data_IF_660075474039
#
_entry.id   IF_660075474039
#
_cell.length_a   1.000
_cell.length_b   1.000
_cell.length_c   1.000
_cell.angle_alpha   90.00
_cell.angle_beta   90.00
_cell.angle_gamma   90.00
#
_symmetry.space_group_name_H-M   'P 1'
#
loop_
_entity.id
_entity.type
_entity.pdbx_description
1 polymer ?
#
# COMPACT_ATOMS: atom_id res chain seq x y z
N UNK A 1 -9.05 -29.17 -31.82
CA UNK A 1 -7.80 -28.46 -31.91
C UNK A 1 -8.44 -27.60 -30.74
N UNK A 2 -8.64 -27.70 -29.49
CA UNK A 2 -8.68 -25.84 -28.87
C UNK A 2 -7.64 -25.21 -28.57
N UNK A 3 -7.73 -24.29 -28.75
CA UNK A 3 -6.77 -23.08 -28.97
C UNK A 3 -6.99 -22.63 -27.48
N UNK A 4 -5.32 -22.77 -26.82
CA UNK A 4 -4.97 -22.64 -25.69
C UNK A 4 -5.79 -20.67 -25.19
N UNK A 5 -6.20 -20.62 -24.40
CA UNK A 5 -7.14 -19.29 -24.00
C UNK A 5 -5.98 -18.87 -23.19
N UNK A 6 -5.29 -17.15 -23.41
CA UNK A 6 -4.86 -16.85 -22.41
C UNK A 6 -4.93 -15.83 -21.64
N UNK A 7 -4.81 -15.45 -20.96
CA UNK A 7 -4.81 -13.97 -19.85
C UNK A 7 -3.64 -13.47 -19.55
N UNK A 8 -3.77 -12.27 -19.31
CA UNK A 8 -2.80 -11.42 -18.79
C UNK A 8 -3.19 -10.26 -17.63
N UNK A 9 -1.67 -9.73 -16.76
CA UNK A 9 -2.65 -9.05 -15.31
C UNK A 9 -2.00 -7.65 -16.07
N UNK A 10 -2.84 -6.98 -15.88
CA UNK A 10 -2.84 -4.82 -16.31
C UNK A 10 -3.34 -4.51 -15.39
N UNK A 11 -2.64 -3.33 -14.86
CA UNK A 11 -3.25 -2.67 -13.40
C UNK A 11 -3.46 -3.23 -12.41
N UNK A 12 -3.36 -4.65 -12.17
CA UNK A 12 -3.75 -5.44 -10.80
C UNK A 12 -5.55 -5.93 -10.97
N UNK A 13 -5.72 -6.20 -12.93
CA UNK A 13 -6.53 -6.79 -13.66
C UNK A 13 -6.45 -8.29 -14.58
N UNK A 14 -7.22 -8.95 -14.80
CA UNK A 14 -7.14 -10.16 -15.45
C UNK A 14 -7.41 -9.56 -16.64
N UNK A 15 -6.68 -9.63 -17.83
CA UNK A 15 -7.67 -9.26 -19.16
C UNK A 15 -7.06 -10.82 -19.88
N UNK A 16 -8.12 -10.89 -20.80
CA UNK A 16 -8.65 -12.41 -21.48
C UNK A 16 -10.10 -12.78 -21.93
N UNK A 17 -10.23 -13.85 -22.80
CA UNK A 17 -9.22 -14.73 -23.06
C UNK A 17 -8.60 -14.04 -24.51
N UNK A 18 -7.08 -14.02 -24.25
CA UNK A 18 -6.62 -13.77 -25.84
C UNK A 18 -6.03 -15.33 -26.72
N UNK A 19 -5.90 -15.08 -27.23
CA UNK A 19 -5.20 -16.47 -28.32
C UNK A 19 -3.65 -16.28 -28.75
N UNK A 20 -2.78 -16.88 -28.95
CA UNK A 20 -1.00 -17.06 -28.72
C UNK A 20 -0.77 -15.86 -29.49
N UNK A 21 -1.51 -15.41 -31.08
CA UNK A 21 -1.07 -14.89 -31.74
C UNK A 21 -1.77 -13.30 -31.29
N UNK A 22 -2.84 -13.22 -30.66
CA UNK A 22 -3.00 -12.08 -30.35
C UNK A 22 -2.32 -11.57 -29.08
N UNK A 23 -1.30 -12.50 -28.34
CA UNK A 23 -0.51 -12.37 -27.10
C UNK A 23 0.94 -12.25 -27.89
N UNK A 24 1.32 -12.32 -28.92
CA UNK A 24 2.38 -12.10 -29.69
C UNK A 24 2.78 -10.38 -30.29
N UNK A 25 0.75 -10.43 -30.73
CA UNK A 25 1.01 -8.90 -31.72
C UNK A 25 1.00 -7.61 -29.76
N UNK A 26 0.29 -8.29 -28.55
CA UNK A 26 0.65 -7.51 -27.73
C UNK A 26 1.75 -7.35 -27.11
N UNK A 27 2.74 -8.19 -27.33
CA UNK A 27 4.20 -8.33 -27.41
C UNK A 27 4.89 -7.56 -27.76
N UNK A 28 4.87 -7.26 -29.29
CA UNK A 28 4.99 -6.53 -30.66
C UNK A 28 4.82 -4.86 -29.98
N UNK A 29 3.41 -4.79 -29.75
CA UNK A 29 2.90 -3.40 -29.39
C UNK A 29 3.13 -2.84 -27.92
N UNK A 30 4.27 -3.55 -27.33
CA UNK A 30 4.71 -2.97 -26.12
C UNK A 30 3.98 -3.58 -24.82
N UNK A 31 2.69 -3.44 -24.93
CA UNK A 31 1.34 -3.50 -23.85
C UNK A 31 1.72 -4.68 -22.97
N UNK A 32 2.46 -5.83 -23.16
CA UNK A 32 2.84 -6.92 -22.16
C UNK A 32 4.57 -7.04 -22.27
N UNK A 33 4.93 -6.66 -21.06
CA UNK A 33 6.65 -6.54 -20.68
C UNK A 33 6.99 -8.20 -20.40
N UNK A 34 8.27 -8.09 -20.23
CA UNK A 34 8.72 -9.18 -19.60
C UNK A 34 8.41 -9.80 -18.36
N UNK A 35 7.82 -8.89 -17.70
CA UNK A 35 7.52 -8.81 -15.62
C UNK A 35 6.06 -8.90 -15.90
N UNK A 36 4.65 -9.02 -17.05
CA UNK A 36 3.86 -9.13 -17.21
C UNK A 36 3.42 -10.63 -17.31
N UNK A 37 2.33 -10.71 -16.27
CA UNK A 37 2.08 -12.55 -15.40
C UNK A 37 1.33 -12.76 -16.82
N UNK A 38 1.36 -13.61 -17.48
CA UNK A 38 0.33 -14.59 -18.03
C UNK A 38 -0.19 -16.24 -17.29
N UNK A 39 -1.46 -16.53 -17.81
CA UNK A 39 -1.61 -17.91 -17.02
C UNK A 39 -2.74 -18.08 -18.32
N UNK A 40 -2.51 -19.47 -18.57
CA UNK A 40 -3.62 -20.17 -19.34
C UNK A 40 -4.34 -21.26 -18.72
N UNK A 41 -5.12 -21.58 -18.86
CA UNK A 41 -5.87 -22.86 -18.44
C UNK A 41 -4.90 -24.01 -19.11
N UNK A 42 -4.52 -24.40 -17.45
CA UNK A 42 -3.80 -26.08 -16.99
C UNK A 42 -2.35 -25.43 -16.95
N UNK A 43 -2.06 -24.16 -16.29
CA UNK A 43 -1.08 -23.69 -15.51
C UNK A 43 -1.40 -23.73 -13.71
N UNK A 44 -0.28 -24.22 -13.34
CA UNK A 44 -0.29 -24.20 -11.89
C UNK A 44 -0.69 -22.74 -11.36
N UNK A 45 -0.63 -21.45 -12.22
CA UNK A 45 -0.25 -20.05 -11.20
C UNK A 45 -0.35 -19.30 -12.39
N UNK A 46 -0.60 -18.16 -12.01
CA UNK A 46 0.42 -16.69 -13.11
C UNK A 46 2.01 -16.90 -13.21
N UNK A 47 2.22 -17.18 -14.18
CA UNK A 47 3.29 -16.79 -14.51
C UNK A 47 4.10 -15.65 -15.65
N UNK A 48 5.34 -14.59 -14.99
CA UNK A 48 5.72 -13.91 -15.78
C UNK A 48 6.65 -14.43 -16.98
N UNK A 49 6.03 -13.25 -18.23
CA UNK A 49 6.62 -13.96 -19.66
C UNK A 49 8.07 -14.59 -19.90
N UNK A 50 9.04 -13.49 -18.88
CA UNK A 50 9.89 -13.98 -19.06
C UNK A 50 10.27 -14.89 -18.25
N UNK A 51 9.73 -15.79 -17.48
CA UNK A 51 9.99 -16.96 -17.24
C UNK A 51 9.80 -18.31 -17.63
N UNK A 52 8.74 -17.89 -18.81
CA UNK A 52 8.35 -19.15 -19.80
C UNK A 52 9.19 -18.85 -20.65
N UNK A 53 9.51 -18.04 -21.09
CA UNK A 53 10.60 -17.60 -22.06
C UNK A 53 12.10 -18.60 -22.14
N UNK A 54 12.17 -17.89 -20.41
CA UNK A 54 13.83 -18.81 -19.86
C UNK A 54 13.70 -19.80 -20.10
N UNK A 55 12.61 -20.89 -19.40
CA UNK A 55 11.76 -22.23 -20.13
C UNK A 55 11.50 -22.84 -21.49
N UNK A 56 11.16 -22.16 -22.22
CA UNK A 56 11.43 -22.25 -23.32
C UNK A 56 12.83 -22.73 -23.89
N UNK A 57 13.99 -21.31 -23.81
CA UNK A 57 15.00 -21.07 -24.22
C UNK A 57 15.76 -22.54 -23.47
N UNK A 58 15.29 -22.90 -22.16
CA UNK A 58 16.56 -24.45 -21.68
C UNK A 58 16.33 -25.30 -22.06
N UNK A 59 15.52 -25.86 -22.69
CA UNK A 59 15.82 -27.21 -23.54
C UNK A 59 16.47 -26.95 -24.69
N UNK A 60 17.97 -27.00 -25.02
CA UNK A 60 18.45 -29.07 -25.05
C UNK A 60 19.19 -29.36 -24.43
N UNK A 61 19.10 -30.80 -24.82
CA UNK A 61 20.31 -31.74 -24.53
C UNK A 61 20.76 -32.73 -22.97
N UNK A 62 19.95 -33.66 -23.16
CA UNK A 62 20.77 -34.73 -22.93
C UNK A 62 20.08 -36.25 -22.21
N UNK A 63 20.08 -37.18 -23.52
CA UNK A 63 19.86 -38.55 -23.60
C UNK A 63 21.18 -38.99 -23.20
N UNK A 64 21.08 -40.01 -22.07
CA UNK A 64 21.98 -41.42 -21.94
C UNK A 64 21.95 -41.54 -20.47
N UNK A 65 21.51 -43.11 -20.44
CA UNK A 65 21.51 -43.99 -19.92
C UNK A 65 22.43 -44.49 -18.53
N UNK A 66 21.67 -45.20 -17.62
CA UNK A 66 22.56 -46.36 -16.64
C UNK A 66 23.46 -46.20 -15.49
N UNK A 67 23.34 -46.53 -14.81
CA UNK A 67 22.67 -47.80 -13.47
C UNK A 67 23.97 -48.25 -12.70
N UNK A 68 22.99 -48.58 -11.41
CA UNK A 68 23.74 -49.26 -10.27
C UNK A 68 23.95 -48.71 -8.58
N UNK A 69 22.57 -49.73 -8.19
CA UNK A 69 22.74 -49.72 -6.74
C UNK A 69 23.74 -49.51 -5.66
N UNK A 70 22.57 -48.87 -4.39
CA UNK A 70 23.07 -49.38 -3.54
C UNK A 70 22.12 -48.86 -2.23
N UNK A 71 21.13 -49.94 -1.46
CA UNK A 71 20.54 -49.63 -0.50
C UNK A 71 20.98 -49.16 0.60
N UNK A 72 20.57 -48.20 1.83
CA UNK A 72 19.82 -48.47 3.02
C UNK A 72 18.78 -47.01 3.41
N UNK A 73 18.02 -48.47 4.74
CA UNK A 73 16.67 -47.98 5.20
C UNK A 73 15.83 -47.31 4.56
N UNK A 74 14.67 -47.96 4.86
CA UNK A 74 13.38 -47.61 4.39
C UNK A 74 12.80 -47.80 6.03
N UNK A 75 12.59 -46.81 6.55
CA UNK A 75 11.65 -46.07 7.13
C UNK A 75 11.23 -44.70 7.44
N UNK A 76 12.54 -43.86 7.62
CA UNK A 76 12.97 -42.68 7.25
C UNK A 76 12.23 -41.55 6.25
N UNK A 77 13.19 -42.40 5.04
CA UNK A 77 12.91 -41.69 3.84
C UNK A 77 11.51 -41.51 3.31
N UNK A 78 10.56 -42.65 3.65
CA UNK A 78 8.93 -42.66 3.07
C UNK A 78 8.29 -41.37 3.79
N UNK A 79 8.68 -40.96 5.20
CA UNK A 79 8.09 -39.66 5.62
C UNK A 79 8.33 -38.65 5.20
N UNK A 80 9.69 -38.39 4.24
CA UNK A 80 9.96 -37.27 4.01
C UNK A 80 9.68 -37.01 2.31
N UNK A 81 9.68 -38.11 1.91
CA UNK A 81 9.43 -38.42 0.36
C UNK A 81 7.75 -38.15 0.03
N UNK A 82 7.10 -38.79 0.94
CA UNK A 82 5.41 -38.29 1.08
C UNK A 82 5.05 -37.12 1.01
N UNK A 83 6.10 -36.27 1.85
CA UNK A 83 5.76 -34.83 2.25
C UNK A 83 6.14 -34.23 1.27
N UNK A 84 7.11 -34.12 0.00
CA UNK A 84 7.24 -33.79 -1.31
C UNK A 84 6.24 -33.68 -2.47
N UNK A 85 5.87 -35.05 -1.82
CA UNK A 85 4.43 -35.23 -3.49
C UNK A 85 2.93 -34.45 -2.92
N UNK A 86 2.71 -33.85 -1.45
CA UNK A 86 1.56 -33.53 -1.47
C UNK A 86 1.63 -32.19 -2.38
N UNK A 87 -0.08 -32.55 -3.29
CA UNK A 87 -0.17 -31.46 -3.89
C UNK A 87 -0.92 -30.40 -3.12
N UNK A 88 -1.02 -29.94 -2.28
CA UNK A 88 -0.85 -29.23 -0.98
C UNK A 88 -0.77 -27.99 -0.32
N UNK A 89 0.82 -28.65 -0.38
CA UNK A 89 1.68 -27.96 0.25
C UNK A 89 1.80 -26.58 -0.20
N UNK A 90 1.70 -25.45 0.18
CA UNK A 90 2.13 -24.84 0.10
C UNK A 90 3.58 -24.03 -0.37
N UNK A 91 4.13 -23.84 -1.65
CA UNK A 91 5.51 -23.93 -1.90
C UNK A 91 6.10 -22.94 -0.26
N UNK A 92 7.20 -23.82 -0.05
CA UNK A 92 8.11 -22.82 0.85
C UNK A 92 8.36 -21.46 0.07
N UNK A 93 8.16 -20.64 0.29
CA UNK A 93 8.46 -18.93 0.31
C UNK A 93 9.69 -19.03 -0.08
N UNK A 94 10.20 -19.24 -1.19
CA UNK A 94 11.60 -19.10 -1.45
C UNK A 94 12.09 -17.62 -1.33
N UNK A 95 13.16 -17.55 -0.19
CA UNK A 95 12.72 -16.61 0.85
C UNK A 95 12.06 -15.22 -0.18
N UNK A 96 11.52 -14.73 0.30
CA UNK A 96 10.68 -13.16 -0.62
C UNK A 96 11.65 -12.72 -1.07
N UNK A 97 11.97 -12.25 -2.05
CA UNK A 97 12.72 -11.53 -2.91
C UNK A 97 12.71 -10.37 -2.16
N UNK A 98 13.64 -9.99 -1.43
CA UNK A 98 13.70 -8.48 -0.45
C UNK A 98 12.92 -7.61 -0.94
N UNK A 99 11.34 -7.38 -0.58
CA UNK A 99 10.71 -7.13 -0.92
C UNK A 99 11.13 -5.06 -1.66
N UNK A 100 11.58 -5.19 -2.61
CA UNK A 100 12.31 -3.69 -2.84
C UNK A 100 10.74 -2.68 -2.74
N UNK A 101 11.68 -2.12 -2.22
CA UNK A 101 10.17 -0.82 -0.98
C UNK A 101 9.93 -0.25 -2.53
N UNK A 102 8.87 0.42 -2.77
CA UNK A 102 8.16 0.95 -4.23
C UNK A 102 9.46 2.18 -4.47
N UNK A 103 10.01 2.55 -4.04
CA UNK A 103 10.69 4.02 -3.89
C UNK A 103 12.46 3.63 -3.94
N UNK A 104 12.96 2.23 -3.75
CA UNK A 104 14.12 2.00 -3.86
C UNK A 104 14.92 2.35 -4.78
N UNK A 105 14.40 2.54 -6.21
CA UNK A 105 14.46 2.90 -7.41
C UNK A 105 14.74 4.57 -7.42
N UNK A 106 13.73 5.05 -6.57
CA UNK A 106 13.52 6.69 -6.82
C UNK A 106 14.47 7.32 -6.10
N UNK A 107 14.84 8.37 -6.95
CA UNK A 107 16.12 9.33 -6.32
C UNK A 107 15.49 10.58 -6.12
N UNK A 108 16.37 11.63 -5.28
CA UNK A 108 16.27 13.14 -4.92
C UNK A 108 14.88 13.07 -4.45
N UNK A 109 13.87 13.90 -4.47
CA UNK A 109 12.80 14.45 -3.50
C UNK A 109 11.52 13.51 -3.88
N UNK A 110 11.19 12.41 -4.83
CA UNK A 110 10.53 11.38 -4.75
C UNK A 110 11.12 9.89 -3.88
N UNK A 111 12.51 9.62 -4.00
CA UNK A 111 12.65 8.77 -3.16
C UNK A 111 12.23 9.36 -1.34
N UNK A 112 12.70 10.33 -1.28
CA UNK A 112 11.98 10.94 0.26
C UNK A 112 10.75 10.97 0.77
N UNK A 113 9.61 10.99 0.11
CA UNK A 113 7.88 10.89 -0.52
C UNK A 113 7.69 9.96 -0.54
N UNK A 114 8.51 8.66 -1.00
CA UNK A 114 8.15 7.63 -1.09
C UNK A 114 8.63 6.49 0.28
N UNK A 115 9.58 7.24 0.92
CA UNK A 115 9.82 6.35 2.22
C UNK A 115 9.21 7.02 3.13
N UNK A 116 8.82 8.71 3.07
CA UNK A 116 7.42 8.78 4.55
C UNK A 116 6.27 8.00 3.91
N UNK A 117 5.90 7.82 2.71
CA UNK A 117 4.41 7.53 2.39
C UNK A 117 4.30 6.00 2.03
N UNK A 118 5.40 5.30 2.04
CA UNK A 118 5.75 3.91 1.88
C UNK A 118 4.98 3.28 0.98
N UNK A 119 4.22 2.49 0.97
CA UNK A 119 3.18 1.19 0.12
C UNK A 119 2.05 2.36 -0.17
N UNK A 120 1.95 3.20 0.01
CA UNK A 120 1.06 4.27 -0.66
C UNK A 120 1.19 5.53 -1.59
N UNK A 121 2.77 5.35 -2.20
CA UNK A 121 3.61 6.51 -2.50
C UNK A 121 2.86 6.25 -3.85
N UNK A 122 2.49 5.50 -4.58
CA UNK A 122 1.76 5.78 -5.74
C UNK A 122 0.47 6.42 -6.04
N UNK A 123 -0.66 6.44 -5.35
CA UNK A 123 -1.09 7.28 -5.21
C UNK A 123 -1.19 8.44 -4.71
N UNK A 124 -0.34 8.63 -3.28
CA UNK A 124 0.20 10.07 -3.42
C UNK A 124 0.65 11.35 -4.67
N UNK A 125 2.05 10.27 -5.37
CA UNK A 125 2.50 10.59 -6.39
C UNK A 125 1.24 11.44 -7.54
N UNK A 126 0.02 10.79 -7.88
CA UNK A 126 -0.61 11.20 -8.50
C UNK A 126 -1.11 12.23 -7.94
N UNK A 127 -2.23 11.85 -6.75
CA UNK A 127 -2.68 13.25 -6.21
C UNK A 127 -2.17 14.36 -5.41
N UNK A 128 -0.87 14.74 -5.00
CA UNK A 128 0.00 15.48 -5.12
C UNK A 128 1.00 15.91 -6.28
N UNK A 129 0.59 15.39 -7.25
CA UNK A 129 0.80 15.88 -9.18
C UNK A 129 2.44 16.31 -8.71
N UNK A 130 3.40 15.38 -8.11
CA UNK A 130 4.89 15.35 -7.77
C UNK A 130 5.60 15.50 -9.20
N UNK A 131 4.71 14.97 -10.36
CA UNK A 131 5.18 14.50 -11.70
C UNK A 131 5.14 15.95 -12.18
N UNK A 132 4.58 17.37 -11.93
CA UNK A 132 4.38 18.33 -12.26
C UNK A 132 5.43 19.63 -11.61
N UNK A 133 6.68 18.97 -10.81
CA UNK A 133 7.80 19.74 -10.14
C UNK A 133 7.45 20.44 -9.35
N UNK A 134 6.36 20.57 -8.70
CA UNK A 134 5.62 20.98 -7.28
C UNK A 134 5.01 20.91 -6.68
N UNK A 135 5.00 19.79 -5.50
CA UNK A 135 3.83 18.86 -4.54
C UNK A 135 2.87 20.13 -4.29
N UNK A 136 1.62 19.74 -4.88
CA UNK A 136 0.66 20.57 -4.45
C UNK A 136 -0.49 19.48 -4.14
N UNK A 137 -1.10 19.68 -2.83
CA UNK A 137 -2.46 18.37 -2.70
C UNK A 137 -3.31 19.32 -2.83
N UNK A 138 -3.76 20.95 -2.65
CA UNK A 138 -5.02 21.99 -2.70
C UNK A 138 -6.09 21.54 -3.91
N UNK A 139 -7.14 21.36 -3.17
CA UNK A 139 -8.65 20.86 -4.22
C UNK A 139 -8.72 20.10 -4.47
N UNK A 140 -8.31 18.57 -3.85
CA UNK A 140 -8.84 17.31 -3.65
C UNK A 140 -9.05 16.66 -2.09
N UNK A 141 -10.53 16.10 -2.57
CA UNK A 141 -11.88 15.81 -2.07
C UNK A 141 -10.69 14.41 -0.97
N UNK A 142 -10.96 14.82 0.27
CA UNK A 142 -10.25 13.38 0.96
C UNK A 142 -11.59 12.82 2.48
N UNK A 143 -12.01 12.24 1.48
CA UNK A 143 -13.57 11.56 2.16
C UNK A 143 -13.10 10.53 3.33
N UNK A 144 -11.72 9.85 4.09
CA UNK A 144 -12.25 9.38 5.21
C UNK A 144 -10.95 10.67 6.16
N UNK A 145 -10.99 12.22 5.56
CA UNK A 145 -10.47 13.42 6.43
C UNK A 145 -11.76 13.77 6.80
N UNK A 146 -13.21 13.67 5.80
CA UNK A 146 -14.28 14.36 6.09
C UNK A 146 -15.33 13.05 7.69
N UNK A 147 -15.43 11.70 7.25
CA UNK A 147 -16.04 11.10 8.36
C UNK A 147 -14.88 10.51 9.29
N UNK A 148 -13.89 10.68 9.21
CA UNK A 148 -12.91 9.70 10.40
C UNK A 148 -11.81 11.57 10.90
N UNK A 149 -12.09 12.49 10.81
CA UNK A 149 -10.81 13.55 10.94
C UNK A 149 -10.00 13.14 12.35
N UNK A 150 -10.21 13.23 13.29
CA UNK A 150 -9.25 12.77 14.08
C UNK A 150 -8.54 11.83 14.16
N UNK A 151 -9.01 10.53 13.69
CA UNK A 151 -8.90 8.78 13.85
C UNK A 151 -8.13 9.00 12.67
N UNK A 152 -8.08 9.32 11.52
CA UNK A 152 -7.38 9.62 10.66
C UNK A 152 -6.15 10.34 10.91
N UNK A 153 -5.70 11.91 11.53
CA UNK A 153 -4.79 12.10 11.80
C UNK A 153 -3.96 11.40 12.42
N UNK A 154 -4.44 10.66 13.30
CA UNK A 154 -4.17 9.57 14.44
C UNK A 154 -3.12 8.50 13.75
N UNK A 155 -4.19 7.83 12.99
CA UNK A 155 -3.52 6.71 11.81
C UNK A 155 -2.67 7.52 11.10
N UNK A 156 -2.07 8.82 10.65
CA UNK A 156 -1.01 8.99 10.03
C UNK A 156 -0.19 10.22 10.38
N UNK A 157 -0.60 9.60 12.22
CA UNK A 157 0.98 10.29 13.07
C UNK A 157 1.02 11.50 13.04
N UNK A 158 -0.17 12.17 12.44
CA UNK A 158 -0.42 13.81 12.80
C UNK A 158 -0.91 14.52 13.90
N UNK A 159 0.28 13.97 15.60
CA UNK A 159 -0.10 13.86 16.79
C UNK A 159 -0.30 15.37 17.21
N UNK A 160 0.04 16.51 16.45
CA UNK A 160 -0.07 17.79 16.75
C UNK A 160 -1.31 18.48 16.37
N UNK A 161 -1.26 18.12 15.05
CA UNK A 161 -2.60 18.40 14.40
C UNK A 161 -3.94 17.87 14.95
N UNK A 162 -3.95 16.43 14.86
CA UNK A 162 -5.28 15.66 16.11
C UNK A 162 -5.23 16.56 16.87
N UNK A 163 -4.34 16.98 18.15
CA UNK A 163 -4.55 17.60 19.59
C UNK A 163 -5.04 19.04 19.33
N UNK A 164 -4.64 19.56 18.00
CA UNK A 164 -5.21 20.88 18.06
C UNK A 164 -6.83 21.49 17.24
N UNK A 165 -6.97 20.14 16.44
CA UNK A 165 -8.27 19.88 15.81
C UNK A 165 -9.05 19.46 17.14
N UNK A 166 -8.92 18.62 17.50
CA UNK A 166 -9.65 17.91 19.35
C UNK A 166 -9.45 19.36 20.05
N UNK A 167 -8.85 20.13 20.42
CA UNK A 167 -9.27 21.57 20.99
C UNK A 167 -9.76 22.26 19.84
N UNK A 168 -10.21 22.37 19.16
CA UNK A 168 -11.05 23.16 17.58
C UNK A 168 -12.54 22.34 18.44
N UNK A 169 -12.57 21.62 18.28
CA UNK A 169 -13.75 20.63 18.38
C UNK A 169 -14.56 21.11 19.71
N UNK A 170 -13.77 20.59 20.77
CA UNK A 170 -13.97 20.78 22.17
C UNK A 170 -14.47 22.37 22.75
N UNK A 171 -13.79 23.68 21.73
CA UNK A 171 -13.83 24.74 21.77
C UNK A 171 -14.92 25.01 20.97
N UNK A 172 -15.66 24.30 20.13
CA UNK A 172 -16.96 24.48 19.62
C UNK A 172 -17.98 24.36 20.59
N UNK A 173 -18.03 22.80 21.17
CA UNK A 173 -18.77 22.34 21.81
C UNK A 173 -19.62 23.34 22.93
N UNK A 174 -18.04 23.64 23.83
CA UNK A 174 -18.30 24.75 24.65
C UNK A 174 -18.82 26.06 24.00
N UNK A 175 -18.93 26.76 23.04
CA UNK A 175 -19.60 27.68 22.50
C UNK A 175 -20.92 27.21 22.36
N UNK A 176 -21.00 26.38 22.10
CA UNK A 176 -22.29 26.08 21.78
C UNK A 176 -23.28 26.03 23.03
N UNK A 177 -22.79 25.42 23.96
CA UNK A 177 -22.95 25.12 25.57
C UNK A 177 -23.70 26.68 26.31
N UNK A 178 -23.09 27.46 25.47
CA UNK A 178 -22.91 29.04 26.42
C UNK A 178 -23.81 29.75 25.28
N UNK A 179 -24.69 29.49 24.43
CA UNK A 179 -24.81 30.33 23.40
C UNK A 179 -26.57 29.87 22.94
N UNK A 180 -26.72 28.58 23.41
CA UNK A 180 -27.92 27.97 23.21
C UNK A 180 -28.02 27.70 22.13
N UNK A 181 -27.26 27.37 20.92
CA UNK A 181 -27.28 27.31 19.96
C UNK A 181 -28.28 26.19 18.96
N UNK A 182 -29.32 26.05 18.18
CA UNK A 182 -30.29 25.23 18.25
C UNK A 182 -30.01 24.03 17.02
N UNK A 183 -30.72 22.79 17.80
CA UNK A 183 -29.78 21.52 17.26
C UNK A 183 -29.53 21.46 15.28
N UNK A 184 -30.49 21.74 14.55
CA UNK A 184 -30.18 21.98 13.36
C UNK A 184 -28.86 23.06 12.88
N UNK A 185 -28.71 23.90 13.67
CA UNK A 185 -27.08 24.87 13.71
C UNK A 185 -26.87 24.07 13.85
N UNK A 186 -26.13 23.32 15.41
CA UNK A 186 -25.06 22.48 15.60
C UNK A 186 -24.55 21.19 14.61
N UNK A 187 -25.76 20.78 13.89
CA UNK A 187 -25.59 20.01 12.74
C UNK A 187 -24.97 20.39 11.72
N UNK A 188 -25.41 22.02 11.46
CA UNK A 188 -24.34 22.37 10.06
C UNK A 188 -22.96 22.45 10.65
N UNK A 189 -22.85 23.51 11.63
CA UNK A 189 -21.54 23.73 12.36
C UNK A 189 -20.97 22.10 11.99
N UNK A 190 -21.01 21.40 12.80
CA UNK A 190 -20.61 19.93 12.78
C UNK A 190 -19.84 19.36 11.67
N UNK A 191 -20.88 19.90 10.20
CA UNK A 191 -20.88 18.94 9.42
C UNK A 191 -19.90 20.27 8.45
N UNK A 192 -20.15 21.37 8.98
CA UNK A 192 -19.14 22.53 8.47
C UNK A 192 -17.37 21.86 8.87
N UNK A 193 -17.50 21.79 10.02
CA UNK A 193 -15.85 21.31 10.66
C UNK A 193 -15.70 19.99 9.98
N UNK A 194 -16.50 18.75 9.83
CA UNK A 194 -16.42 17.93 8.64
C UNK A 194 -15.77 17.91 7.54
N UNK A 195 -16.56 18.66 6.99
CA UNK A 195 -16.15 19.13 5.48
C UNK A 195 -15.18 20.16 5.06
N UNK A 196 -14.26 20.71 6.35
CA UNK A 196 -13.03 21.22 6.29
C UNK A 196 -12.04 20.40 6.16
N UNK A 197 -12.23 19.35 7.44
CA UNK A 197 -11.17 18.03 7.25
C UNK A 197 -11.16 17.94 6.26
N UNK A 198 -12.60 17.49 5.42
CA UNK A 198 -12.57 16.76 3.70
C UNK A 198 -11.85 17.01 2.97
N UNK A 199 -11.64 18.55 2.83
CA UNK A 199 -10.80 19.62 1.68
C UNK A 199 -9.74 19.68 2.17
N UNK A 200 -9.18 19.77 3.28
CA UNK A 200 -7.43 19.93 3.66
C UNK A 200 -6.88 19.39 4.40
N UNK A 201 -7.55 18.04 4.56
CA UNK A 201 -6.67 16.70 5.14
C UNK A 201 -5.57 16.74 4.35
N UNK A 202 -5.70 16.66 2.98
CA UNK A 202 -4.96 15.97 1.96
C UNK A 202 -3.41 17.09 1.79
N UNK A 203 -3.99 18.26 2.37
CA UNK A 203 -3.11 19.40 2.08
C UNK A 203 -1.60 19.63 3.24
N UNK A 204 -2.69 18.93 4.84
CA UNK A 204 -2.09 19.10 6.17
C UNK A 204 -1.43 17.89 5.65
N UNK A 205 -1.28 16.67 5.16
CA UNK A 205 -0.86 15.46 5.19
C UNK A 205 0.83 16.14 4.28
N UNK A 206 0.41 16.45 3.41
CA UNK A 206 1.71 16.48 2.17
C UNK A 206 2.40 17.87 2.95
N UNK A 207 1.94 18.88 3.99
CA UNK A 207 2.73 19.90 4.92
C UNK A 207 3.84 18.80 5.68
N UNK A 208 2.84 17.70 6.29
CA UNK A 208 3.54 17.49 7.41
C UNK A 208 4.77 16.24 6.66
N UNK A 209 4.52 15.66 5.36
CA UNK A 209 5.30 14.91 4.88
C UNK A 209 6.89 16.11 4.47
N UNK A 210 6.60 16.78 4.05
CA UNK A 210 7.53 17.83 3.75
C UNK A 210 7.95 18.64 5.22
N UNK A 211 7.85 18.28 6.12
CA UNK A 211 7.99 18.95 7.30
C UNK A 211 8.95 18.14 7.79
N UNK A 212 8.67 16.44 7.73
CA UNK A 212 8.88 15.27 8.19
C UNK A 212 10.71 15.21 7.34
N UNK A 213 10.18 15.40 6.42
CA UNK A 213 11.55 15.17 4.82
C UNK A 213 12.36 16.73 5.48
N UNK A 214 12.07 17.48 5.96
CA UNK A 214 12.58 18.98 6.09
C UNK A 214 13.77 18.65 7.19
N UNK A 215 13.03 18.13 8.00
CA UNK A 215 14.14 17.87 9.65
C UNK A 215 14.72 16.79 9.24
N UNK A 216 14.58 15.75 8.76
CA UNK A 216 15.32 14.53 8.58
C UNK A 216 16.71 14.86 7.85
N UNK A 217 16.65 16.04 6.42
CA UNK A 217 17.19 16.86 5.83
C UNK A 217 19.01 17.57 6.91
N UNK A 218 17.72 18.34 7.55
CA UNK A 218 18.74 18.93 8.30
C UNK A 218 19.52 18.44 9.39
N UNK A 219 19.11 17.00 9.75
CA UNK A 219 19.74 15.99 10.81
C UNK A 219 21.04 15.46 10.29
N UNK A 220 20.71 15.02 9.11
CA UNK A 220 21.71 14.12 8.15
C UNK A 220 21.97 15.02 7.13
N UNK A 221 22.08 16.09 6.82
CA UNK A 221 22.63 16.91 5.45
C UNK A 221 23.43 15.90 4.04
N UNK A 222 24.36 15.28 5.01
CA UNK A 222 25.49 14.78 3.93
C UNK A 222 25.33 13.73 3.43
N UNK A 223 24.06 12.27 4.22
CA UNK A 223 24.09 11.34 4.09
C UNK A 223 22.16 10.79 3.45
N UNK A 224 22.44 11.78 2.25
CA UNK A 224 20.90 10.78 1.78
C UNK A 224 20.08 9.71 1.89
N UNK A 225 21.35 8.74 1.91
CA UNK A 225 20.24 7.29 2.25
C UNK A 225 20.07 6.92 3.74
N UNK A 226 20.81 7.56 4.84
CA UNK A 226 20.26 7.97 6.14
C UNK A 226 19.23 8.81 5.92
N UNK A 227 19.03 9.50 5.30
CA UNK A 227 18.12 10.16 5.47
C UNK A 227 16.62 9.76 4.94
N UNK A 228 16.90 8.55 3.96
CA UNK A 228 15.26 7.74 3.56
C UNK A 228 15.44 6.87 4.25
N UNK A 229 16.33 6.39 5.15
CA UNK A 229 16.46 4.77 5.76
C UNK A 229 15.44 5.28 7.20
N UNK A 230 16.20 6.56 7.76
CA UNK A 230 15.57 7.22 8.88
C UNK A 230 13.71 7.36 8.87
N UNK A 231 13.52 7.74 7.25
CA UNK A 231 11.61 8.13 7.23
C UNK A 231 11.36 6.87 7.01
N UNK A 232 12.01 5.67 6.35
CA UNK A 232 11.24 4.47 6.20
C UNK A 232 11.26 3.66 7.30
N UNK A 233 12.30 3.75 8.12
CA UNK A 233 11.88 2.92 9.68
C UNK A 233 10.62 3.70 10.58
N UNK A 234 10.43 4.87 10.43
CA UNK A 234 9.52 5.60 11.32
C UNK A 234 8.15 4.64 10.90
N UNK A 235 7.68 4.55 9.82
CA UNK A 235 6.50 3.57 9.18
C UNK A 235 5.31 4.26 9.10
N UNK A 236 4.91 4.04 7.87
CA UNK A 236 3.85 5.07 7.19
C UNK A 236 2.85 5.63 7.68
N UNK A 237 2.30 4.38 8.87
CA UNK A 237 0.85 4.50 9.81
C UNK A 237 1.06 4.35 11.12
N UNK A 238 -0.16 4.61 11.78
CA UNK A 238 0.13 3.72 13.36
C UNK A 238 -1.53 3.19 13.77
N UNK A 239 -1.58 1.57 13.80
CA UNK A 239 -2.88 1.32 14.01
C UNK A 239 -3.42 1.47 15.69
N UNK A 240 -2.19 1.87 16.15
CA UNK A 240 -2.66 2.07 18.19
C UNK A 240 -2.97 3.39 18.00
N UNK A 241 -2.71 4.40 17.35
CA UNK A 241 -3.07 5.78 17.28
C UNK A 241 -4.34 6.02 16.74
N UNK A 242 -4.81 5.43 15.69
CA UNK A 242 -6.30 4.83 15.25
C UNK A 242 -7.07 4.11 16.82
N UNK A 243 -6.69 3.21 17.07
CA UNK A 243 -7.06 2.68 18.01
C UNK A 243 -7.75 3.49 19.52
N UNK A 244 -6.63 4.58 19.76
CA UNK A 244 -6.50 4.85 21.07
C UNK A 244 -7.55 6.63 20.59
N UNK A 245 -7.65 6.92 19.44
CA UNK A 245 -8.17 8.12 19.16
C UNK A 245 -9.72 7.62 18.59
N UNK A 246 -10.19 6.37 18.31
CA UNK A 246 -11.69 5.30 18.23
C UNK A 246 -12.05 5.77 20.03
N UNK A 247 -11.28 4.72 20.93
CA UNK A 247 -12.02 4.92 22.26
C UNK A 247 -11.27 6.49 22.88
N UNK A 248 -11.05 7.21 22.75
CA UNK A 248 -10.73 9.14 23.13
C UNK A 248 -12.56 9.65 22.53
N UNK A 249 -12.56 9.71 20.75
CA UNK A 249 -13.70 9.79 20.93
C UNK A 249 -15.36 9.16 20.91
N UNK A 250 -15.09 7.86 21.18
CA UNK A 250 -16.28 7.44 21.86
C UNK A 250 -16.77 7.56 23.37
N UNK A 251 -15.34 7.66 24.30
CA UNK A 251 -15.69 8.16 25.76
C UNK A 251 -15.73 9.71 25.55
N UNK A 252 -15.74 10.73 25.13
CA UNK A 252 -16.20 11.61 24.51
C UNK A 252 -17.39 11.94 24.16
N UNK A 253 -18.24 11.24 23.30
CA UNK A 253 -19.12 10.74 22.73
C UNK A 253 -20.27 10.59 23.93
N UNK A 254 -19.88 9.69 24.80
CA UNK A 254 -20.58 8.86 25.55
C UNK A 254 -21.10 10.24 27.05
N UNK A 255 -19.64 10.95 27.07
CA UNK A 255 -19.53 12.04 28.31
C UNK A 255 -20.96 13.17 27.92
N UNK A 256 -20.49 13.38 26.87
CA UNK A 256 -21.71 14.45 26.00
C UNK A 256 -22.95 14.08 26.20
N UNK A 257 -23.48 12.99 26.06
CA UNK A 257 -24.97 12.30 26.24
C UNK A 257 -25.40 12.50 27.68
N UNK A 258 -24.06 11.92 28.84
CA UNK A 258 -24.54 12.05 30.05
C UNK A 258 -24.76 12.97 30.62
N UNK A 259 -24.19 14.63 29.96
CA UNK A 259 -24.18 15.55 30.41
C UNK A 259 -25.38 16.68 30.03
N UNK A 260 -25.79 16.03 28.67
CA UNK A 260 -27.45 16.46 28.47
C UNK A 260 -28.07 15.58 28.05
N UNK A 261 -28.21 15.18 28.85
CA UNK A 261 -29.71 14.25 29.32
C UNK A 261 -30.06 14.11 31.02
#
# INVERSE_FOLDING_TARGET
MQEAQWYYARNGKSEGPVDLAGLQKLQQDGVIAGHTLLWCEGMAGWQPLQALQSTARAAPAADDIADGSAAPRADEAAVAAAASQDPYRAPTASGTPDVIPLGAGLTGQMGLYAAVVGGNFPIYRKRWRLDQGTANATGTWHWPGFLFGVIWMMYRKMYRMAAIWVGVLAASSVVEAFVDVPEALSLVINLGLSATVGVLANSWYLQHCQREIARAQSLNRDNEAAVRSMLAARGDTSVMGAVIAIAVSVTLGIVGVVLTG
#
